data_IF_439482772997
#
_entry.id   IF_439482772997
#
_cell.length_a   1.000
_cell.length_b   1.000
_cell.length_c   1.000
_cell.angle_alpha   90.00
_cell.angle_beta   90.00
_cell.angle_gamma   90.00
#
_symmetry.space_group_name_H-M   'P 1'
#
loop_
_entity.id
_entity.type
_entity.pdbx_description
1 polymer ?
#
# COMPACT_ATOMS: atom_id res chain seq x y z
N UNK A 1 -15.60 -12.83 1.90
CA UNK A 1 -15.87 -12.31 3.53
C UNK A 1 -15.51 -10.87 3.20
N UNK A 2 -15.88 -9.78 3.92
CA UNK A 2 -15.64 -8.25 4.14
C UNK A 2 -14.54 -8.12 5.07
N UNK A 3 -13.79 -7.80 4.78
CA UNK A 3 -12.66 -6.99 6.07
C UNK A 3 -13.29 -5.88 7.49
N UNK A 4 -13.54 -6.17 8.47
CA UNK A 4 -14.24 -5.09 9.17
C UNK A 4 -12.87 -4.07 9.97
N UNK A 5 -12.82 -2.52 9.40
CA UNK A 5 -11.45 -1.80 9.77
C UNK A 5 -11.58 -1.66 11.62
N UNK A 6 -12.65 -1.99 12.46
CA UNK A 6 -12.80 -1.44 13.60
C UNK A 6 -12.29 -2.86 14.43
N UNK A 7 -12.03 -3.83 13.59
CA UNK A 7 -10.85 -4.95 14.31
C UNK A 7 -9.47 -4.64 13.85
N UNK A 8 -9.34 -4.15 13.21
CA UNK A 8 -7.39 -3.32 12.75
C UNK A 8 -6.71 -2.80 13.88
N UNK A 9 -5.36 -3.63 13.47
CA UNK A 9 -4.82 -2.70 14.32
C UNK A 9 -4.69 -1.44 14.46
N UNK A 10 -3.66 -0.67 15.07
CA UNK A 10 -3.34 0.57 14.43
C UNK A 10 -2.51 0.91 13.60
N UNK A 11 -1.24 0.09 13.40
CA UNK A 11 -0.41 -0.10 12.06
C UNK A 11 -0.88 -0.23 11.15
N UNK A 12 -2.03 -1.37 11.06
CA UNK A 12 -2.97 -1.40 9.43
C UNK A 12 -3.83 -0.59 9.03
N UNK A 13 -4.40 0.09 10.10
CA UNK A 13 -5.11 1.81 9.96
C UNK A 13 -4.64 2.47 9.20
N UNK A 14 -2.89 2.40 10.10
CA UNK A 14 -2.11 3.63 9.13
C UNK A 14 -1.45 3.01 8.27
N UNK A 15 -1.15 1.43 7.89
CA UNK A 15 -1.10 1.29 6.21
C UNK A 15 -2.10 1.79 5.39
N UNK A 16 -3.34 1.49 5.27
CA UNK A 16 -4.14 1.44 4.47
C UNK A 16 -4.90 3.17 4.52
N UNK A 17 -4.80 3.81 5.11
CA UNK A 17 -4.14 5.36 5.21
C UNK A 17 -3.67 6.11 4.68
N UNK A 18 -2.18 5.53 4.39
CA UNK A 18 -1.20 5.51 3.85
C UNK A 18 -1.14 5.27 2.27
N UNK A 19 -1.75 3.88 2.44
CA UNK A 19 -1.99 3.58 0.26
C UNK A 19 -2.63 4.44 0.19
N UNK A 20 -4.31 4.70 0.22
CA UNK A 20 -5.20 5.94 -0.22
C UNK A 20 -4.80 7.18 -0.22
N UNK A 21 -3.73 7.55 0.58
CA UNK A 21 -2.77 9.24 0.14
C UNK A 21 -1.96 8.76 -0.94
N UNK A 22 -1.23 7.41 -1.10
CA UNK A 22 -0.65 6.93 -2.49
C UNK A 22 -1.39 6.66 -3.77
N UNK A 23 -2.55 6.31 -3.85
CA UNK A 23 -3.23 6.33 -4.87
C UNK A 23 -3.82 7.65 -5.39
N UNK A 24 -4.55 8.27 -4.45
CA UNK A 24 -4.82 9.84 -4.16
C UNK A 24 -3.53 10.59 -5.43
N UNK A 25 -2.37 10.57 -4.63
CA UNK A 25 -1.41 11.75 -4.83
C UNK A 25 -0.84 10.95 -5.98
N UNK A 26 -0.83 9.58 -7.05
CA UNK A 26 -0.53 8.73 -8.74
C UNK A 26 -1.83 9.22 -9.14
N UNK A 27 -2.85 9.50 -8.99
CA UNK A 27 -4.40 9.83 -9.56
C UNK A 27 -4.63 8.08 -9.91
N UNK A 28 -4.56 7.27 -9.57
CA UNK A 28 -5.07 6.16 -9.48
C UNK A 28 -6.60 5.97 -9.18
N UNK A 29 -7.95 5.85 -10.01
CA UNK A 29 -9.08 5.51 -9.68
C UNK A 29 -9.34 4.76 -8.41
N UNK A 30 -8.50 3.75 -8.13
CA UNK A 30 -8.90 2.22 -7.30
C UNK A 30 -7.77 2.06 -6.29
N UNK A 31 -7.95 1.73 -5.08
CA UNK A 31 -7.04 1.63 -4.36
C UNK A 31 -7.37 -0.29 -4.29
N UNK A 32 -5.62 -0.76 -4.99
CA UNK A 32 -5.50 -1.75 -4.81
C UNK A 32 -4.39 -2.39 -3.92
N UNK A 33 -4.22 -3.63 -3.85
CA UNK A 33 -2.97 -4.54 -2.73
C UNK A 33 -1.64 -3.83 -3.01
N UNK A 34 -1.59 -3.44 -4.39
CA UNK A 34 0.20 -2.89 -4.38
C UNK A 34 0.18 -1.80 -3.57
N UNK A 35 -0.96 -0.98 -3.37
CA UNK A 35 -0.19 0.40 -2.70
C UNK A 35 -0.54 -0.35 -1.26
N UNK A 36 -1.55 -0.72 -0.78
CA UNK A 36 -1.41 -1.68 0.76
C UNK A 36 0.19 -2.07 1.17
N UNK A 37 0.71 -2.90 -0.02
CA UNK A 37 1.73 -3.54 0.23
C UNK A 37 2.81 -2.42 0.26
N UNK A 38 2.96 -1.20 -1.03
CA UNK A 38 4.08 -0.17 -0.73
C UNK A 38 4.07 0.34 0.21
N UNK A 39 2.91 0.43 0.99
CA UNK A 39 2.45 1.30 2.54
C UNK A 39 2.91 0.49 3.74
N UNK A 40 2.59 -0.74 3.74
CA UNK A 40 3.32 -1.59 4.61
C UNK A 40 4.90 -1.60 4.35
N UNK A 41 5.77 -1.79 3.49
CA UNK A 41 7.17 -1.56 3.36
C UNK A 41 7.36 -0.28 3.37
N UNK A 42 6.83 0.53 3.85
CA UNK A 42 7.66 1.92 4.18
C UNK A 42 6.93 2.27 5.59
N UNK A 43 6.77 1.50 6.21
CA UNK A 43 6.08 1.65 7.45
C UNK A 43 6.82 0.74 8.55
N UNK A 44 7.12 1.81 9.55
CA UNK A 44 8.46 1.77 10.01
C UNK A 44 7.81 1.27 11.67
N UNK A 45 8.33 0.38 12.62
CA UNK A 45 8.20 -0.09 13.76
C UNK A 45 6.94 -1.31 13.12
N UNK A 46 7.28 -2.23 12.51
CA UNK A 46 6.46 -3.35 12.38
C UNK A 46 7.15 -4.91 11.99
N UNK A 47 6.69 -5.98 12.18
CA UNK A 47 7.67 -6.91 11.96
C UNK A 47 7.41 -7.45 10.57
N UNK A 48 7.20 -6.35 9.65
CA UNK A 48 7.05 -7.12 8.34
C UNK A 48 8.53 -7.14 7.92
N UNK A 49 9.77 -6.07 8.01
CA UNK A 49 10.70 -6.41 7.51
C UNK A 49 11.46 -8.03 7.83
N UNK A 50 10.94 -8.20 9.20
CA UNK A 50 11.54 -9.37 9.66
C UNK A 50 11.03 -10.67 9.37
N UNK A 51 9.41 -10.22 8.96
CA UNK A 51 8.89 -12.00 8.12
C UNK A 51 9.65 -11.80 7.04
N UNK A 52 9.58 -10.66 6.03
CA UNK A 52 10.41 -10.77 4.87
C UNK A 52 11.93 -11.34 4.77
N UNK A 53 12.75 -11.13 5.39
CA UNK A 53 13.97 -11.35 6.23
C UNK A 53 13.96 -12.85 6.31
N UNK A 54 12.88 -13.10 7.28
CA UNK A 54 13.12 -14.86 7.49
C UNK A 54 12.92 -15.65 6.20
N UNK A 55 11.90 -15.07 5.24
CA UNK A 55 11.46 -15.61 3.74
C UNK A 55 12.46 -15.65 2.88
N UNK A 56 13.92 -15.07 3.44
CA UNK A 56 15.02 -14.59 2.24
C UNK A 56 14.42 -13.72 0.99
N UNK A 57 13.74 -12.92 1.41
CA UNK A 57 13.64 -11.80 0.83
C UNK A 57 14.07 -10.47 1.23
N UNK A 58 14.96 -9.62 0.63
CA UNK A 58 15.20 -8.68 0.73
C UNK A 58 14.04 -7.36 0.84
N UNK A 59 13.66 -6.74 2.32
CA UNK A 59 12.65 -5.61 2.32
C UNK A 59 12.61 -4.41 0.89
N UNK A 60 14.06 -4.19 0.80
CA UNK A 60 13.64 -2.91 0.11
C UNK A 60 13.50 -3.47 -1.30
N UNK A 61 13.99 -5.06 -2.13
CA UNK A 61 13.56 -5.23 -3.18
C UNK A 61 12.25 -5.37 -3.10
N UNK A 62 11.09 -5.87 -2.04
CA UNK A 62 9.84 -5.82 -2.13
C UNK A 62 9.21 -4.43 -2.47
N UNK A 63 9.65 -3.47 -1.69
CA UNK A 63 9.33 -1.89 -2.33
C UNK A 63 9.14 -2.06 -2.93
N UNK A 64 10.24 -1.96 -3.71
CA UNK A 64 10.62 -1.72 -4.98
C UNK A 64 9.86 -2.06 -5.97
N UNK A 65 9.71 -3.06 -6.26
CA UNK A 65 8.95 -4.22 -6.99
C UNK A 65 7.22 -3.31 -7.29
N UNK A 66 6.59 -3.70 -5.46
CA UNK A 66 5.51 -2.56 -5.00
C UNK A 66 5.48 -1.60 -5.70
N UNK A 67 6.07 -0.89 -5.59
CA UNK A 67 6.01 0.62 -6.12
C UNK A 67 6.39 0.60 -7.68
N UNK A 68 6.90 -0.32 -8.33
CA UNK A 68 6.93 -0.62 -9.59
C UNK A 68 5.79 -1.33 -10.18
N UNK A 69 4.85 -1.98 -9.22
CA UNK A 69 3.43 -2.44 -9.81
C UNK A 69 2.10 -1.04 -9.45
N UNK A 70 2.60 -0.30 -8.78
CA UNK A 70 2.03 0.43 -8.47
C UNK A 70 1.86 1.91 -9.47
N UNK A 71 3.07 2.16 -9.91
CA UNK A 71 3.58 2.84 -10.91
C UNK A 71 2.80 2.62 -12.27
N UNK A 72 2.45 1.39 -12.53
CA UNK A 72 1.65 0.65 -13.96
C UNK A 72 0.64 0.67 -13.60
N UNK A 73 -0.20 1.35 -12.66
CA UNK A 73 -1.73 1.36 -12.68
C UNK A 73 -2.14 2.15 -13.17
N UNK A 74 -3.40 1.95 -13.60
CA UNK A 74 -4.31 3.07 -14.32
C UNK A 74 -4.43 4.57 -13.78
N UNK A 75 -3.95 5.57 -14.45
CA UNK A 75 -4.25 6.87 -14.10
C UNK A 75 -5.63 7.39 -14.52
N UNK A 76 -6.87 8.21 -13.84
CA UNK A 76 -7.69 8.61 -14.09
C UNK A 76 -7.99 10.34 -13.69
N UNK A 77 -7.30 11.01 -15.00
CA UNK A 77 -7.60 12.66 -15.16
C UNK A 77 -9.35 13.36 -15.55
N UNK A 78 -10.09 12.98 -14.30
CA UNK A 78 -10.94 13.54 -15.35
C UNK A 78 -12.32 13.04 -14.70
N UNK A 79 -12.64 13.11 -13.12
CA UNK A 79 -14.33 13.73 -13.43
C UNK A 79 -14.25 15.33 -13.12
N UNK A 80 -15.11 15.74 -13.84
CA UNK A 80 -15.57 16.93 -13.96
C UNK A 80 -15.90 17.15 -12.58
N UNK A 81 -16.00 18.23 -11.60
CA UNK A 81 -16.24 19.14 -10.77
C UNK A 81 -18.03 19.37 -11.85
N UNK A 82 -18.64 19.04 -10.72
CA UNK A 82 -20.34 19.90 -11.06
C UNK A 82 -20.22 20.00 -9.48
#
# INVERSE_FOLDING_TARGET
MALDPKKWTLKTNEAFAAAIDQAKALSNPELTPDHVLAALMRQDDTIVPAVLAKLGLAPLMVRNKADEAVGKLPKAYGGQDP
#
